data_IF_632055478457
#
_entry.id   IF_632055478457
#
_cell.length_a   1.000
_cell.length_b   1.000
_cell.length_c   1.000
_cell.angle_alpha   90.00
_cell.angle_beta   90.00
_cell.angle_gamma   90.00
#
_symmetry.space_group_name_H-M   'P 1'
#
loop_
_entity.id
_entity.type
_entity.pdbx_description
1 polymer ?
#
# COMPACT_ATOMS: atom_id res chain seq x y z
N UNK A 1 -11.62 -25.33 -7.93
CA UNK A 1 -10.68 -25.42 -6.91
C UNK A 1 -11.16 -23.88 -6.06
N UNK A 2 -11.47 -24.37 -4.96
CA UNK A 2 -11.68 -22.94 -3.88
C UNK A 2 -10.96 -21.52 -3.47
N UNK A 3 -10.64 -20.59 -3.53
CA UNK A 3 -9.64 -19.94 -2.88
C UNK A 3 -9.37 -20.72 -1.41
N UNK A 4 -7.86 -20.16 -1.15
CA UNK A 4 -7.08 -21.06 0.42
C UNK A 4 -6.44 -19.86 0.82
N UNK A 5 -6.45 -19.75 2.22
CA UNK A 5 -6.02 -18.74 3.37
C UNK A 5 -4.84 -18.29 2.85
N UNK A 6 -4.41 -17.28 3.07
CA UNK A 6 -3.84 -16.11 2.69
C UNK A 6 -2.30 -15.79 3.97
N UNK A 7 -2.85 -16.02 5.05
CA UNK A 7 -2.60 -15.70 6.17
C UNK A 7 -1.86 -16.69 7.19
N UNK A 8 -2.12 -18.16 6.79
CA UNK A 8 -1.32 -18.91 7.43
C UNK A 8 0.28 -19.35 7.40
N UNK A 9 0.58 -18.36 6.89
CA UNK A 9 2.33 -18.72 7.02
C UNK A 9 2.66 -18.10 8.13
N UNK A 10 4.16 -18.04 8.50
CA UNK A 10 4.54 -17.59 9.70
C UNK A 10 4.72 -16.04 10.13
N UNK A 11 4.79 -15.19 9.35
CA UNK A 11 4.74 -13.36 8.76
C UNK A 11 3.54 -13.49 9.92
N UNK A 12 2.13 -13.83 8.99
CA UNK A 12 0.80 -13.71 9.67
C UNK A 12 0.72 -14.18 11.02
N UNK A 13 1.10 -15.41 11.30
CA UNK A 13 1.13 -15.97 12.43
C UNK A 13 1.94 -15.06 13.81
N UNK A 14 2.63 -14.52 13.15
CA UNK A 14 3.65 -13.55 13.98
C UNK A 14 3.46 -12.07 14.37
N UNK A 15 2.41 -12.13 13.21
CA UNK A 15 1.87 -10.15 13.31
C UNK A 15 0.47 -10.85 14.10
N UNK A 16 -0.02 -11.89 14.68
CA UNK A 16 -1.27 -11.77 15.58
C UNK A 16 -1.13 -11.78 17.16
N UNK A 17 0.86 -12.39 17.03
CA UNK A 17 0.91 -12.07 18.41
C UNK A 17 1.49 -10.58 18.85
N UNK A 18 1.81 -10.12 17.59
CA UNK A 18 2.77 -8.78 17.66
C UNK A 18 1.23 -7.30 17.90
N UNK A 19 0.18 -8.00 17.14
CA UNK A 19 -0.77 -7.01 17.25
C UNK A 19 -1.40 -7.08 18.68
N UNK A 20 -1.34 -8.28 19.90
CA UNK A 20 -1.88 -8.41 21.03
C UNK A 20 -1.47 -7.91 22.03
N UNK A 21 -0.15 -7.37 21.76
CA UNK A 21 0.79 -6.49 22.25
C UNK A 21 1.12 -5.31 21.95
N UNK A 22 0.67 -4.68 20.74
CA UNK A 22 0.90 -3.54 20.56
C UNK A 22 0.30 -2.00 21.50
N UNK A 23 1.44 -1.54 21.12
CA UNK A 23 1.11 -0.24 21.76
C UNK A 23 0.79 0.93 20.65
N UNK A 24 -0.21 1.29 20.30
CA UNK A 24 -0.44 2.54 19.36
C UNK A 24 0.32 3.98 19.13
N UNK A 25 0.68 4.00 20.54
CA UNK A 25 1.68 4.85 20.64
C UNK A 25 2.92 5.23 20.62
N UNK A 26 3.30 3.67 20.35
CA UNK A 26 5.08 3.49 19.92
C UNK A 26 5.09 2.57 18.84
N UNK A 27 4.40 2.94 17.79
CA UNK A 27 4.69 2.09 15.97
C UNK A 27 5.91 3.01 15.13
N UNK A 28 6.92 2.42 15.25
CA UNK A 28 8.39 2.78 14.35
C UNK A 28 8.23 2.68 12.82
N UNK A 29 8.80 3.81 12.16
CA UNK A 29 8.59 3.85 11.08
C UNK A 29 9.39 3.54 10.41
N UNK A 30 10.06 2.28 9.56
CA UNK A 30 11.37 2.27 9.08
C UNK A 30 11.43 2.46 7.72
N UNK A 31 12.57 3.62 7.30
CA UNK A 31 12.32 4.66 5.97
C UNK A 31 12.73 3.45 4.99
N UNK A 32 13.06 2.35 4.94
CA UNK A 32 13.15 1.27 3.09
C UNK A 32 11.53 0.87 3.36
N UNK A 33 11.29 0.61 3.86
CA UNK A 33 9.60 0.32 4.51
C UNK A 33 8.74 1.70 3.44
N UNK A 34 8.86 2.06 4.71
CA UNK A 34 8.00 3.65 3.46
C UNK A 34 8.47 4.09 2.66
N UNK A 35 9.15 4.04 2.30
CA UNK A 35 10.25 4.54 0.71
C UNK A 35 9.76 3.23 -0.34
N UNK A 36 9.40 1.70 0.16
CA UNK A 36 8.78 0.71 -0.71
C UNK A 36 7.42 1.71 -1.19
N UNK A 37 6.88 1.53 -0.08
CA UNK A 37 5.39 1.70 0.12
C UNK A 37 5.09 2.95 -1.13
N UNK A 38 5.73 3.94 -0.73
CA UNK A 38 5.20 5.54 -1.18
C UNK A 38 6.15 5.56 -2.84
N UNK A 39 6.89 4.26 -3.18
CA UNK A 39 7.42 4.14 -4.61
C UNK A 39 6.29 3.50 -5.59
N UNK A 40 5.31 2.48 -4.79
CA UNK A 40 4.47 1.74 -5.32
C UNK A 40 3.28 2.45 -5.86
N UNK A 41 2.97 3.35 -5.02
CA UNK A 41 1.60 4.64 -5.05
C UNK A 41 2.11 5.13 -5.80
N UNK A 42 3.75 5.92 -6.15
CA UNK A 42 3.61 6.81 -7.58
C UNK A 42 3.70 6.27 -8.71
N UNK A 43 4.06 5.08 -8.91
CA UNK A 43 4.37 4.02 -10.14
C UNK A 43 2.76 3.73 -10.11
N UNK A 44 2.16 3.58 -9.25
CA UNK A 44 0.54 3.58 -9.74
C UNK A 44 -0.29 5.08 -10.21
N UNK A 45 0.36 5.94 -9.58
CA UNK A 45 -0.32 7.14 -10.12
C UNK A 45 0.04 7.59 -11.42
N UNK A 46 1.50 7.51 -11.58
CA UNK A 46 2.00 7.79 -12.82
C UNK A 46 1.63 6.38 -14.07
N UNK A 47 1.21 5.46 -13.58
CA UNK A 47 0.41 4.47 -14.98
C UNK A 47 -0.61 5.22 -15.16
N UNK A 48 -1.50 5.24 -14.03
CA UNK A 48 -2.96 5.98 -14.25
C UNK A 48 -3.11 7.26 -15.18
N UNK A 49 -1.63 7.89 -14.88
CA UNK A 49 -2.32 9.19 -15.54
C UNK A 49 -1.77 8.75 -17.07
N UNK A 50 -0.62 8.75 -17.42
CA UNK A 50 0.13 7.72 -18.49
C UNK A 50 -1.42 7.04 -19.46
N UNK A 51 -2.05 6.47 -18.79
CA UNK A 51 -3.59 5.80 -19.51
C UNK A 51 -4.95 7.11 -19.66
N UNK A 52 -4.39 8.34 -18.84
CA UNK A 52 -5.80 9.14 -19.38
C UNK A 52 -6.83 9.28 -18.24
N UNK A 53 -6.62 8.37 -17.12
CA UNK A 53 -7.42 8.87 -15.64
C UNK A 53 -7.57 9.94 -15.49
N UNK A 54 -8.72 10.23 -14.90
CA UNK A 54 -8.79 12.06 -13.88
C UNK A 54 -8.70 11.80 -12.98
N UNK A 55 -7.62 12.67 -12.56
CA UNK A 55 -7.07 13.20 -11.03
C UNK A 55 -7.86 11.99 -9.71
N UNK A 56 -9.06 12.56 -9.69
CA UNK A 56 -9.87 12.14 -8.79
C UNK A 56 -10.01 11.07 -8.71
N UNK A 57 -9.91 10.60 -9.78
CA UNK A 57 -10.08 8.80 -9.89
C UNK A 57 -8.55 7.76 -9.21
N UNK A 58 -7.62 8.55 -9.95
CA UNK A 58 -6.03 8.40 -9.71
C UNK A 58 -6.17 8.34 -7.96
N UNK A 59 -6.38 9.31 -7.46
CA UNK A 59 -6.01 9.89 -5.64
C UNK A 59 -6.99 8.71 -5.19
N UNK A 60 -8.21 8.93 -5.64
CA UNK A 60 -9.13 7.64 -4.66
C UNK A 60 -8.32 5.91 -4.93
N UNK A 61 -7.84 5.43 -6.11
CA UNK A 61 -7.60 4.32 -6.51
C UNK A 61 -6.68 3.96 -5.72
N UNK A 62 -5.16 5.18 -5.88
CA UNK A 62 -3.91 5.11 -5.80
C UNK A 62 -3.66 5.36 -4.40
N UNK A 63 -4.22 6.00 -3.84
CA UNK A 63 -4.11 7.08 -2.23
C UNK A 63 -5.37 6.62 -1.36
N UNK A 64 -6.12 7.53 -1.54
CA UNK A 64 -7.34 7.40 -0.19
C UNK A 64 -7.89 5.97 -0.27
N UNK A 65 -8.22 5.18 -0.96
CA UNK A 65 -8.58 3.71 -0.98
C UNK A 65 -7.93 3.11 0.29
N UNK A 66 -6.27 2.97 -0.11
CA UNK A 66 -5.20 2.62 0.37
C UNK A 66 -5.75 2.90 1.62
N UNK A 67 -5.59 3.90 2.13
CA UNK A 67 -5.04 4.66 3.60
C UNK A 67 -6.10 5.35 4.75
N UNK A 68 -7.68 5.20 3.45
CA UNK A 68 -8.47 5.41 4.55
C UNK A 68 -9.43 3.95 4.63
N UNK A 69 -9.19 3.11 3.77
CA UNK A 69 -10.04 1.83 3.87
C UNK A 69 -9.37 0.70 3.94
N UNK A 70 -8.44 0.08 3.13
CA UNK A 70 -7.83 -1.17 3.08
C UNK A 70 -6.56 -1.02 4.33
N UNK A 71 -5.95 -0.43 4.41
CA UNK A 71 -5.09 -0.56 5.26
C UNK A 71 -5.21 -0.82 6.77
N UNK A 72 -6.42 0.45 7.17
CA UNK A 72 -7.51 -0.07 8.61
C UNK A 72 -7.51 -1.08 8.90
N UNK A 73 -8.52 -2.35 7.75
CA UNK A 73 -8.29 -3.78 8.54
C UNK A 73 -7.24 -4.42 7.81
N UNK A 74 -6.52 -4.28 7.46
CA UNK A 74 -5.02 -4.92 7.34
C UNK A 74 -3.73 -4.48 8.74
N UNK A 75 -4.40 -3.11 9.17
CA UNK A 75 -3.95 -3.19 10.80
C UNK A 75 -4.58 -4.18 11.51
N UNK A 76 -6.03 -3.98 11.57
CA UNK A 76 -6.83 -4.33 12.78
C UNK A 76 -6.43 -6.12 12.50
N UNK A 77 -6.62 -6.84 11.98
CA UNK A 77 -6.71 -8.29 11.71
C UNK A 77 -5.88 -8.92 10.82
N UNK A 78 -4.76 -8.07 9.99
CA UNK A 78 -3.91 -8.78 8.77
C UNK A 78 -4.43 -9.10 7.53
N UNK A 79 -3.32 -9.57 6.74
CA UNK A 79 -3.78 -9.45 5.41
C UNK A 79 -5.23 -10.30 4.63
N UNK A 80 -5.20 -11.15 5.54
CA UNK A 80 -6.41 -11.67 5.27
C UNK A 80 -7.89 -10.75 5.38
N UNK A 81 -8.03 -10.67 6.59
CA UNK A 81 -9.26 -9.21 6.60
C UNK A 81 -9.09 -8.25 5.90
N UNK A 82 -7.85 -7.91 5.65
CA UNK A 82 -8.11 -6.44 4.29
C UNK A 82 -8.64 -7.23 2.96
N UNK A 83 -7.50 -8.38 2.38
CA UNK A 83 -8.23 -9.05 0.80
C UNK A 83 -9.70 -9.65 0.67
N UNK A 84 -9.96 -10.87 2.05
CA UNK A 84 -10.96 -11.67 1.79
C UNK A 84 -12.41 -10.80 2.61
N UNK A 85 -12.44 -9.64 2.67
CA UNK A 85 -13.77 -8.79 2.92
C UNK A 85 -14.06 -7.74 1.64
N UNK A 86 -12.82 -8.04 0.31
CA UNK A 86 -13.14 -7.48 -0.69
C UNK A 86 -13.84 -8.44 -1.37
N UNK A 87 -14.45 -7.84 -3.00
CA UNK A 87 -15.05 -8.79 -3.93
C UNK A 87 -14.20 -9.74 -4.92
N UNK A 88 -14.56 -10.68 -5.17
CA UNK A 88 -14.28 -11.52 -5.70
C UNK A 88 -12.57 -11.54 -6.90
N UNK A 89 -13.25 -10.47 -7.39
CA UNK A 89 -12.05 -10.27 -8.20
C UNK A 89 -11.24 -9.30 -7.85
N UNK A 90 -10.87 -8.86 -6.71
CA UNK A 90 -10.16 -8.33 -5.89
C UNK A 90 -9.63 -9.43 -5.24
N UNK A 91 -10.12 -10.47 -4.67
CA UNK A 91 -9.20 -11.22 -3.62
C UNK A 91 -8.32 -12.78 -4.92
N UNK A 92 -8.66 -12.63 -6.41
CA UNK A 92 -8.45 -13.32 -6.81
C UNK A 92 -7.16 -12.21 -7.61
N UNK A 93 -7.44 -11.08 -7.67
CA UNK A 93 -6.41 -10.52 -7.77
C UNK A 93 -5.18 -10.00 -7.13
N UNK A 94 -4.97 -10.21 -6.00
CA UNK A 94 -4.31 -10.03 -5.10
C UNK A 94 -3.46 -11.31 -4.68
N UNK A 95 -4.38 -12.39 -4.90
CA UNK A 95 -3.36 -13.75 -5.00
C UNK A 95 -2.80 -13.87 -6.28
N UNK A 96 -3.19 -13.25 -7.33
CA UNK A 96 -2.47 -13.72 -8.61
C UNK A 96 -1.00 -12.54 -9.27
N UNK A 97 -1.27 -11.03 -8.34
CA UNK A 97 -0.23 -10.12 -8.69
C UNK A 97 0.80 -9.84 -7.42
N UNK A 98 0.29 -10.41 -6.12
CA UNK A 98 1.49 -10.10 -4.89
C UNK A 98 2.44 -10.47 -5.16
N UNK A 99 2.49 -12.02 -5.98
CA UNK A 99 4.19 -12.77 -5.58
C UNK A 99 4.87 -12.37 -6.56
N UNK A 100 4.28 -11.34 -8.15
CA UNK A 100 5.16 -10.67 -8.95
C UNK A 100 5.47 -9.73 -8.25
N UNK A 101 5.02 -8.52 -7.43
CA UNK A 101 5.57 -7.21 -6.74
C UNK A 101 6.76 -8.24 -5.63
N UNK A 102 6.44 -9.41 -4.78
CA UNK A 102 7.54 -9.76 -4.05
C UNK A 102 8.87 -9.97 -5.12
N UNK A 103 8.81 -10.53 -5.69
CA UNK A 103 9.92 -11.36 -7.06
C UNK A 103 10.45 -10.34 -7.62
N UNK A 104 9.80 -8.55 -8.21
CA UNK A 104 10.16 -7.83 -8.64
C UNK A 104 11.48 -7.19 -7.48
N UNK A 105 10.49 -6.99 -6.52
CA UNK A 105 11.50 -6.11 -5.63
C UNK A 105 12.77 -7.03 -4.79
N UNK A 106 12.48 -8.45 -4.53
CA UNK A 106 13.71 -8.95 -4.29
C UNK A 106 14.40 -9.51 -5.52
N UNK A 107 14.16 -9.33 -7.08
CA UNK A 107 15.17 -9.82 -7.73
C UNK A 107 15.94 -8.02 -8.49
N UNK A 108 15.50 -7.11 -8.18
CA UNK A 108 15.97 -5.78 -8.78
C UNK A 108 15.62 -4.55 -7.61
N UNK A 109 14.81 -4.35 -6.81
CA UNK A 109 14.83 -3.02 -5.68
C UNK A 109 16.01 -3.46 -4.69
N UNK A 110 15.87 -4.44 -3.82
CA UNK A 110 16.63 -5.08 -2.99
C UNK A 110 18.03 -5.10 -3.15
N UNK A 111 18.37 -5.79 -4.47
CA UNK A 111 19.80 -6.02 -4.85
C UNK A 111 20.45 -4.40 -5.48
N UNK A 112 19.65 -3.70 -5.95
CA UNK A 112 20.25 -2.38 -5.88
C UNK A 112 20.40 -1.43 -4.54
N UNK A 113 19.34 -1.63 -3.57
CA UNK A 113 19.66 -0.95 -2.57
C UNK A 113 21.25 -1.68 -2.05
N UNK A 114 21.14 -2.66 -1.71
CA UNK A 114 22.58 -3.72 -1.08
C UNK A 114 23.80 -3.07 -1.98
N UNK A 115 23.58 -3.09 -3.10
CA UNK A 115 25.17 -2.04 -3.60
C UNK A 115 24.82 -1.17 -3.88
N UNK A 116 24.14 -0.46 -2.64
CA UNK A 116 24.54 1.15 -2.75
C UNK A 116 24.07 1.89 -3.68
N UNK A 117 23.48 1.65 -5.17
CA UNK A 117 23.32 2.37 -6.49
C UNK A 117 23.39 3.50 -5.86
N UNK A 118 23.62 5.28 -6.68
CA UNK A 118 23.32 6.10 -6.59
C UNK A 118 22.03 6.52 -6.60
N UNK A 119 21.69 7.04 -5.70
CA UNK A 119 19.82 8.06 -6.05
C UNK A 119 19.67 8.50 -7.05
N UNK A 120 19.15 8.66 -7.96
CA UNK A 120 18.65 9.32 -9.13
C UNK A 120 18.18 10.76 -8.11
N UNK A 121 18.65 11.65 -8.50
CA UNK A 121 18.17 13.25 -8.00
C UNK A 121 16.88 13.72 -8.66
N UNK A 122 16.40 13.35 -10.03
CA UNK A 122 15.50 13.67 -10.90
C UNK A 122 14.14 12.77 -10.40
N UNK A 123 14.34 11.41 -9.87
CA UNK A 123 13.57 11.03 -9.35
C UNK A 123 13.02 11.35 -7.91
N UNK A 124 13.57 11.78 -7.27
CA UNK A 124 13.16 12.51 -5.97
C UNK A 124 12.73 13.43 -6.33
N UNK A 125 13.15 14.51 -6.98
CA UNK A 125 12.87 16.06 -7.84
C UNK A 125 11.12 15.65 -8.32
N UNK A 126 11.26 14.75 -8.92
CA UNK A 126 9.86 14.67 -9.93
C UNK A 126 8.68 13.77 -8.64
N UNK A 127 9.44 13.23 -7.91
CA UNK A 127 8.26 12.74 -6.56
C UNK A 127 7.57 14.16 -5.54
N UNK A 128 8.73 15.13 -5.48
CA UNK A 128 8.60 16.41 -4.57
C UNK A 128 7.35 17.16 -5.61
N UNK A 129 7.56 17.56 -6.58
CA UNK A 129 7.23 18.27 -7.41
C UNK A 129 6.13 17.69 -8.16
N UNK A 130 5.71 16.26 -7.86
CA UNK A 130 4.14 15.89 -8.71
C UNK A 130 3.06 17.04 -8.04
N UNK A 131 2.24 17.31 -8.98
CA UNK A 131 1.06 17.72 -8.44
C UNK A 131 -0.23 16.96 -7.84
N UNK A 132 0.23 15.04 -8.14
CA UNK A 132 -0.61 14.49 -7.10
C UNK A 132 -0.65 15.09 -5.71
N UNK A 133 0.14 15.59 -5.20
CA UNK A 133 0.65 16.01 -3.89
C UNK A 133 -1.28 16.88 -3.58
N UNK A 134 -1.06 18.42 -4.67
CA UNK A 134 -1.91 19.13 -4.57
C UNK A 134 -3.34 18.53 -4.88
N UNK A 135 -3.73 17.87 -5.66
CA UNK A 135 -4.76 17.15 -6.18
C UNK A 135 -5.56 16.15 -4.90
N UNK A 136 -4.11 15.39 -4.16
CA UNK A 136 -5.01 14.95 -2.98
C UNK A 136 -5.20 16.11 -1.50
N UNK A 137 -4.86 17.17 -1.68
CA UNK A 137 -5.11 18.27 -0.85
C UNK A 137 -6.77 18.80 -1.07
N UNK A 138 -6.25 18.56 -2.47
CA UNK A 138 -7.83 19.16 -3.00
C UNK A 138 -9.17 18.07 -2.68
N UNK A 139 -8.75 16.78 -2.84
CA UNK A 139 -9.58 15.84 -2.59
C UNK A 139 -10.00 15.50 -1.22
N UNK A 140 -8.88 15.40 -0.33
CA UNK A 140 -9.13 15.14 1.03
C UNK A 140 -10.31 16.46 2.13
N UNK A 141 -10.43 17.78 1.26
CA UNK A 141 -11.69 18.31 1.45
C UNK A 141 -13.18 18.15 1.47
N UNK A 142 -13.09 17.20 0.51
CA UNK A 142 -14.36 16.44 0.41
C UNK A 142 -14.81 15.25 1.05
N UNK A 143 -13.16 14.39 1.64
CA UNK A 143 -13.85 13.32 2.97
C UNK A 143 -14.51 13.85 3.87
N UNK A 144 -15.07 12.30 4.57
CA UNK A 144 -16.16 12.36 5.52
C UNK A 144 -14.65 13.00 6.74
N UNK A 145 -15.35 13.59 7.76
CA UNK A 145 -14.30 14.38 9.12
C UNK A 145 -14.08 13.21 9.82
N UNK A 146 -14.81 11.57 9.70
CA UNK A 146 -14.39 10.56 10.53
C UNK A 146 -13.55 9.82 9.99
N UNK A 147 -13.16 9.21 10.48
CA UNK A 147 -11.94 8.09 10.05
C UNK A 147 -13.22 6.76 10.05
N UNK A 148 -12.49 5.50 9.22
CA UNK A 148 -13.04 4.58 9.43
C UNK A 148 -12.81 3.87 10.54
N UNK A 149 -14.33 3.18 11.43
CA UNK A 149 -13.86 2.44 12.58
C UNK A 149 -14.17 1.12 12.11
N UNK A 150 -12.74 0.08 12.51
CA UNK A 150 -12.82 -0.87 11.48
C UNK A 150 -13.18 -2.00 13.71
N UNK A 151 -14.40 -2.32 13.32
CA UNK A 151 -15.13 -2.54 14.83
C UNK A 151 -15.48 -4.41 14.19
N UNK A 152 -15.10 -5.25 15.37
CA UNK A 152 -14.86 -6.54 15.01
C UNK A 152 -14.62 -7.11 16.31
#
# INVERSE_FOLDING_TARGET
YPMGKIDGTEMWQVGEGVRAKRDPDQIPIHPVTAGVYIATMMAQIDLLREKGHPYSEIANESIIEAVDSLNPYMDYKGVAYMVDNCSTTARLGSRKWAPRFDYILAQQAYPALDKGLQVDEEQFDNFVDSDIHQVLSVCAKLRPSVDISVMG
#
